data_IF_662145817353
#
_entry.id   IF_662145817353
#
_cell.length_a   1.000
_cell.length_b   1.000
_cell.length_c   1.000
_cell.angle_alpha   90.00
_cell.angle_beta   90.00
_cell.angle_gamma   90.00
#
_symmetry.space_group_name_H-M   'P 1'
#
loop_
_entity.id
_entity.type
_entity.pdbx_description
1 polymer ?
#
# COMPACT_ATOMS: atom_id res chain seq x y z
N UNK A 1 -12.70 75.82 -17.66
CA UNK A 1 -13.57 75.00 -17.32
C UNK A 1 -13.96 74.04 -19.01
N UNK A 2 -13.08 73.03 -18.71
CA UNK A 2 -13.67 71.60 -19.65
C UNK A 2 -12.94 70.32 -18.99
N UNK A 3 -12.95 69.26 -19.11
CA UNK A 3 -12.22 68.33 -18.14
C UNK A 3 -11.77 67.22 -19.19
N UNK A 4 -11.26 65.90 -18.64
CA UNK A 4 -11.06 64.51 -19.16
C UNK A 4 -9.56 64.37 -20.06
N UNK A 5 -9.03 63.22 -19.83
CA UNK A 5 -9.86 62.18 -18.98
C UNK A 5 -8.21 61.11 -18.73
N UNK A 6 -7.72 60.82 -17.23
CA UNK A 6 -6.88 59.60 -17.35
C UNK A 6 -7.39 57.92 -17.90
N UNK A 7 -6.56 57.48 -19.20
CA UNK A 7 -6.60 56.21 -19.10
C UNK A 7 -6.22 55.16 -18.08
N UNK A 8 -6.61 54.53 -17.36
CA UNK A 8 -5.96 53.62 -16.83
C UNK A 8 -5.77 52.26 -17.63
N UNK A 9 -4.91 51.83 -18.17
CA UNK A 9 -4.40 50.37 -18.48
C UNK A 9 -4.27 49.32 -17.49
N UNK A 10 -6.05 48.98 -17.08
CA UNK A 10 -5.65 47.58 -16.10
C UNK A 10 -4.66 46.49 -17.38
N UNK A 11 -3.67 45.85 -16.46
CA UNK A 11 -2.78 44.51 -17.08
C UNK A 11 -3.61 43.43 -16.06
N UNK A 12 -4.45 42.60 -17.08
CA UNK A 12 -4.65 41.32 -16.59
C UNK A 12 -3.54 40.88 -16.21
N UNK A 13 -3.18 40.12 -14.90
CA UNK A 13 -2.15 39.13 -14.58
C UNK A 13 -3.08 37.72 -14.57
N UNK A 14 -2.65 36.96 -15.88
CA UNK A 14 -3.45 35.88 -15.89
C UNK A 14 -2.38 34.47 -14.72
N UNK A 15 -2.41 34.42 -13.59
CA UNK A 15 -2.10 33.24 -12.51
C UNK A 15 -2.46 32.40 -13.31
N UNK A 16 -1.20 31.21 -14.20
CA UNK A 16 -1.41 29.87 -14.56
C UNK A 16 -1.49 29.28 -13.34
N UNK A 17 -2.39 28.86 -12.51
CA UNK A 17 -2.34 28.18 -11.64
C UNK A 17 -1.72 26.28 -12.03
N UNK A 18 -0.38 26.14 -11.59
CA UNK A 18 0.38 25.14 -11.99
C UNK A 18 -0.32 24.10 -10.90
N UNK A 19 -1.05 23.85 -11.37
CA UNK A 19 -1.78 22.02 -10.80
C UNK A 19 -0.25 21.21 -10.65
N UNK A 20 -0.20 20.77 -8.70
CA UNK A 20 0.67 19.85 -8.54
C UNK A 20 0.65 18.53 -9.41
N UNK A 21 1.49 18.60 -10.52
CA UNK A 21 1.39 17.34 -10.80
C UNK A 21 2.26 16.28 -9.58
N UNK A 22 1.03 15.24 -9.56
CA UNK A 22 1.38 13.71 -8.56
C UNK A 22 2.93 13.13 -9.25
N UNK A 23 3.47 12.79 -8.95
CA UNK A 23 4.99 11.78 -9.37
C UNK A 23 4.02 10.56 -9.47
N UNK A 24 3.40 10.44 -10.96
CA UNK A 24 3.21 9.15 -11.17
C UNK A 24 3.82 8.03 -10.51
N UNK A 25 5.28 8.03 -10.72
CA UNK A 25 6.33 7.09 -10.50
C UNK A 25 6.50 6.80 -8.92
N UNK A 26 5.38 6.80 -8.10
CA UNK A 26 5.36 6.52 -6.95
C UNK A 26 3.58 5.44 -6.49
N UNK A 27 3.52 4.85 -5.71
CA UNK A 27 2.20 4.07 -5.26
C UNK A 27 1.28 5.00 -4.40
N UNK A 28 0.52 5.07 -4.84
CA UNK A 28 -0.70 5.68 -3.82
C UNK A 28 -0.97 5.26 -2.49
N UNK A 29 -0.47 5.98 -1.57
CA UNK A 29 -1.09 5.48 -0.30
C UNK A 29 -2.57 5.03 0.10
N UNK A 30 -3.15 5.73 -0.37
CA UNK A 30 -4.41 6.02 0.00
C UNK A 30 -5.50 4.90 -0.40
N UNK A 31 -4.81 4.05 -1.29
CA UNK A 31 -5.19 2.99 -1.65
C UNK A 31 -4.83 1.73 -1.10
N UNK A 32 -3.85 1.95 -0.09
CA UNK A 32 -3.56 0.87 0.65
C UNK A 32 -3.64 1.04 2.50
N UNK A 33 -4.15 0.14 2.77
CA UNK A 33 -4.90 -0.61 4.22
C UNK A 33 -4.01 0.37 5.22
N UNK A 34 -4.79 1.60 6.14
CA UNK A 34 -4.20 2.00 7.01
C UNK A 34 -3.23 1.20 8.02
N UNK A 35 -3.59 -0.21 7.90
CA UNK A 35 -3.28 -1.03 8.74
C UNK A 35 -3.38 -2.73 8.47
N UNK A 36 -2.39 -3.23 8.39
CA UNK A 36 -2.63 -5.21 8.37
C UNK A 36 -2.89 -5.63 9.22
N UNK A 37 -3.33 -5.16 10.33
CA UNK A 37 -3.93 -6.35 11.78
C UNK A 37 -2.80 -6.83 12.11
N UNK A 38 -1.33 -7.09 12.01
CA UNK A 38 -0.42 -7.38 12.86
C UNK A 38 0.77 -5.95 13.08
N UNK A 39 1.23 -5.93 13.75
CA UNK A 39 2.17 -5.08 14.13
C UNK A 39 3.43 -5.68 14.42
N UNK A 40 4.65 -5.34 13.83
CA UNK A 40 6.03 -5.90 13.89
C UNK A 40 6.24 -6.16 15.39
N UNK A 41 7.42 -7.04 16.19
CA UNK A 41 7.16 -7.22 17.33
C UNK A 41 6.41 -7.70 18.38
N UNK A 42 5.02 -7.78 17.78
CA UNK A 42 3.99 -7.93 18.34
C UNK A 42 3.93 -9.38 19.48
N UNK A 43 3.90 -9.79 20.16
CA UNK A 43 3.80 -10.88 21.14
C UNK A 43 5.10 -11.66 20.82
N UNK A 44 6.51 -11.42 21.03
CA UNK A 44 7.63 -12.14 20.55
C UNK A 44 7.59 -13.26 21.98
N UNK A 45 8.15 -14.21 21.97
CA UNK A 45 8.24 -15.45 22.54
C UNK A 45 6.51 -16.15 23.23
N UNK A 46 5.60 -15.49 22.81
CA UNK A 46 4.22 -16.11 23.47
C UNK A 46 3.61 -17.16 22.49
N UNK A 47 3.14 -17.59 21.50
CA UNK A 47 3.37 -18.76 21.01
C UNK A 47 4.56 -20.02 20.78
N UNK A 48 5.94 -18.69 20.10
CA UNK A 48 7.33 -19.79 19.86
C UNK A 48 8.29 -19.14 20.40
N UNK A 49 9.28 -19.21 21.23
CA UNK A 49 10.49 -19.15 21.53
C UNK A 49 11.37 -18.30 20.14
N UNK A 50 11.73 -16.90 20.18
CA UNK A 50 12.21 -16.29 19.35
C UNK A 50 11.69 -15.86 18.25
N UNK A 51 10.18 -15.87 17.94
CA UNK A 51 9.43 -15.87 17.60
C UNK A 51 8.00 -14.83 18.09
N UNK A 52 7.59 -13.74 16.57
CA UNK A 52 6.33 -13.38 17.42
C UNK A 52 4.79 -13.82 16.59
N UNK A 53 4.03 -13.32 17.08
CA UNK A 53 2.52 -13.33 16.42
C UNK A 53 2.06 -13.02 15.49
N UNK A 54 1.60 -13.50 14.73
CA UNK A 54 1.13 -13.72 13.56
C UNK A 54 -0.73 -13.86 13.82
N UNK A 55 -1.35 -13.60 12.93
CA UNK A 55 -2.90 -14.19 13.11
C UNK A 55 -3.11 -15.77 13.10
N UNK A 56 -4.30 -16.04 13.82
CA UNK A 56 -4.10 -17.20 14.35
C UNK A 56 -3.22 -18.10 15.05
N UNK A 57 -2.86 -16.99 15.60
CA UNK A 57 -1.43 -17.19 16.66
C UNK A 57 -0.62 -18.08 16.12
N UNK A 58 -0.63 -17.73 14.65
CA UNK A 58 0.78 -18.48 14.22
C UNK A 58 2.14 -17.93 14.59
N UNK A 59 3.46 -18.57 14.61
CA UNK A 59 4.60 -17.47 14.82
C UNK A 59 5.33 -17.26 13.07
N UNK A 60 5.35 -15.87 13.53
CA UNK A 60 5.82 -14.86 12.34
C UNK A 60 7.48 -14.61 13.02
N UNK A 61 8.20 -14.01 11.37
CA UNK A 61 9.53 -13.50 11.92
C UNK A 61 8.77 -12.40 12.71
N UNK A 62 9.66 -11.73 13.65
CA UNK A 62 9.47 -10.79 14.64
C UNK A 62 9.70 -8.83 13.86
N UNK A 63 10.34 -8.73 12.66
CA UNK A 63 10.48 -7.60 11.70
C UNK A 63 8.92 -7.65 10.95
N UNK A 64 7.94 -8.92 10.69
CA UNK A 64 7.21 -8.82 9.86
C UNK A 64 5.69 -8.63 10.63
N UNK A 65 5.01 -7.18 10.30
CA UNK A 65 4.88 -6.89 9.01
C UNK A 65 5.78 -5.79 9.08
N UNK A 66 6.29 -5.37 7.43
CA UNK A 66 6.92 -3.77 7.71
C UNK A 66 5.28 -2.55 7.94
N UNK A 67 5.16 -1.58 8.45
CA UNK A 67 3.99 -0.92 8.41
C UNK A 67 3.80 -0.58 7.02
N UNK A 68 2.60 -0.38 6.72
CA UNK A 68 1.64 -0.31 5.52
C UNK A 68 2.31 1.18 4.40
N UNK A 69 3.26 1.88 5.28
CA UNK A 69 3.68 3.43 5.54
C UNK A 69 5.48 3.44 4.97
N UNK A 70 6.04 2.26 5.54
CA UNK A 70 7.03 1.79 5.76
C UNK A 70 7.88 2.28 3.90
N UNK A 71 8.73 2.81 4.10
CA UNK A 71 9.31 3.60 3.08
C UNK A 71 9.99 2.12 1.88
N UNK A 72 10.61 1.25 2.89
CA UNK A 72 11.30 0.12 2.08
C UNK A 72 10.22 -0.82 1.03
N UNK A 73 9.15 -0.94 1.71
CA UNK A 73 7.21 -1.66 1.38
C UNK A 73 6.87 -0.77 0.11
N UNK A 74 6.91 0.80 0.38
CA UNK A 74 6.40 1.46 -0.33
C UNK A 74 7.56 1.22 -2.09
N UNK A 75 8.81 1.28 -1.85
CA UNK A 75 9.32 1.56 -2.98
C UNK A 75 9.44 0.04 -3.48
N UNK A 76 9.28 -0.94 -3.23
CA UNK A 76 9.46 -2.39 -3.60
C UNK A 76 8.37 -2.66 -4.11
N UNK A 77 7.10 -2.09 -3.52
CA UNK A 77 5.58 -2.38 -4.19
C UNK A 77 5.74 -1.19 -5.48
N UNK A 78 6.31 -0.03 -5.62
CA UNK A 78 6.51 1.05 -6.93
C UNK A 78 7.47 -0.13 -7.60
N UNK A 79 8.09 -0.69 -7.55
CA UNK A 79 9.36 -1.27 -8.49
C UNK A 79 8.81 -2.05 -9.06
N UNK A 80 8.10 -3.03 -7.87
CA UNK A 80 7.33 -4.53 -8.71
C UNK A 80 6.19 -3.84 -9.89
N UNK A 81 5.41 -3.09 -9.47
CA UNK A 81 3.86 -2.75 -10.11
C UNK A 81 4.33 -1.45 -11.68
N UNK A 82 5.88 -1.12 -11.58
CA UNK A 82 6.62 -0.78 -13.05
C UNK A 82 7.23 -1.79 -13.57
N UNK A 83 7.51 -2.67 -12.87
CA UNK A 83 8.04 -3.74 -14.12
C UNK A 83 7.31 -4.87 -14.12
N UNK A 84 6.15 -5.12 -13.55
CA UNK A 84 4.92 -6.21 -13.92
C UNK A 84 5.50 -7.32 -12.91
N UNK A 85 6.74 -7.57 -12.27
CA UNK A 85 7.02 -8.74 -11.98
C UNK A 85 7.90 -8.57 -10.24
N UNK A 86 8.11 -9.18 -9.74
CA UNK A 86 8.65 -8.93 -8.23
C UNK A 86 10.37 -9.22 -9.24
N UNK A 87 10.96 -10.48 -9.57
CA UNK A 87 12.50 -11.05 -9.65
C UNK A 87 12.46 -11.02 -11.17
N UNK A 88 11.86 -11.54 -11.84
CA UNK A 88 11.95 -11.79 -13.24
C UNK A 88 10.90 -11.93 -14.31
N UNK A 89 10.80 -11.73 -15.34
CA UNK A 89 9.80 -11.62 -16.36
C UNK A 89 8.89 -13.42 -16.27
N UNK A 90 10.00 -14.38 -16.20
CA UNK A 90 9.43 -16.04 -16.58
C UNK A 90 8.94 -16.24 -15.16
N UNK A 91 9.21 -15.26 -14.13
CA UNK A 91 8.08 -16.30 -12.85
C UNK A 91 6.61 -15.25 -13.03
N UNK A 92 6.40 -15.62 -11.57
CA UNK A 92 4.65 -14.59 -11.19
C UNK A 92 4.56 -13.16 -11.63
N UNK A 93 3.92 -13.07 -12.63
CA UNK A 93 3.83 -11.46 -13.00
C UNK A 93 2.58 -10.89 -11.66
N UNK A 94 3.16 -9.31 -11.30
CA UNK A 94 2.36 -8.65 -10.49
C UNK A 94 0.84 -8.44 -11.17
N UNK A 95 -0.64 -8.41 -10.84
CA UNK A 95 -1.59 -8.52 -11.98
C UNK A 95 -2.00 -7.38 -11.63
N UNK A 96 -1.45 -6.60 -11.45
CA UNK A 96 -2.01 -4.94 -11.71
C UNK A 96 -0.76 -4.51 -12.05
N UNK A 97 -0.64 -2.52 -13.11
CA UNK A 97 0.23 -1.48 -12.92
C UNK A 97 -0.15 -0.78 -11.96
N UNK A 98 1.14 0.07 -12.11
CA UNK A 98 1.29 1.29 -11.35
C UNK A 98 -0.16 2.24 -11.47
N UNK A 99 -0.60 2.27 -12.42
CA UNK A 99 -1.52 3.67 -12.81
C UNK A 99 -2.82 2.97 -12.37
N UNK A 100 -3.17 1.84 -12.58
CA UNK A 100 -4.26 1.32 -12.47
C UNK A 100 -4.61 0.66 -10.79
N UNK A 101 -3.13 0.65 -9.93
CA UNK A 101 -3.32 0.47 -8.64
C UNK A 101 -3.58 1.55 -8.08
N UNK A 102 -2.84 2.91 -9.01
CA UNK A 102 -3.20 4.32 -8.05
C UNK A 102 -4.28 4.97 -8.11
N UNK A 103 -5.30 3.74 -9.04
CA UNK A 103 -6.64 4.68 -9.43
C UNK A 103 -7.39 4.65 -8.04
N UNK A 104 -7.40 5.73 -7.42
CA UNK A 104 -8.10 5.78 -6.01
C UNK A 104 -9.99 5.76 -6.81
N UNK A 105 -10.34 6.43 -7.36
CA UNK A 105 -11.52 6.47 -8.04
C UNK A 105 -12.62 5.00 -8.27
N UNK A 106 -11.56 3.61 -8.35
CA UNK A 106 -11.78 2.20 -8.96
C UNK A 106 -11.51 1.69 -7.41
N UNK A 107 -12.97 1.60 -7.09
CA UNK A 107 -13.06 0.64 -5.87
C UNK A 107 -13.59 -0.67 -6.01
N UNK A 108 -13.77 -1.00 -7.18
CA UNK A 108 -14.38 -2.81 -7.87
C UNK A 108 -13.74 -3.56 -6.64
N UNK A 109 -14.66 -4.32 -6.46
CA UNK A 109 -14.10 -5.72 -5.89
C UNK A 109 -12.68 -6.64 -6.65
N UNK A 110 -12.68 -6.40 -7.78
CA UNK A 110 -11.57 -7.51 -8.76
C UNK A 110 -10.60 -5.65 -8.34
N UNK A 111 -10.66 -4.93 -8.59
CA UNK A 111 -9.42 -3.87 -8.13
C UNK A 111 -8.54 -4.18 -7.07
N UNK A 112 -9.47 -4.13 -5.89
CA UNK A 112 -9.15 -4.30 -4.69
C UNK A 112 -8.69 -5.77 -4.62
N UNK A 113 -8.85 -6.65 -5.21
CA UNK A 113 -8.23 -8.01 -4.71
C UNK A 113 -7.02 -7.81 -5.95
N UNK A 114 -6.86 -7.27 -6.48
CA UNK A 114 -5.45 -7.29 -7.78
C UNK A 114 -4.61 -6.47 -6.71
N UNK A 115 -5.20 -5.60 -5.89
CA UNK A 115 -4.21 -4.50 -5.09
C UNK A 115 -3.32 -5.75 -3.56
N UNK A 116 -4.29 -6.15 -3.14
CA UNK A 116 -4.31 -6.80 -2.26
C UNK A 116 -3.01 -8.04 -2.58
N UNK A 117 -3.10 -8.52 -3.75
CA UNK A 117 -2.77 -10.05 -4.65
C UNK A 117 -1.01 -9.11 -4.68
N UNK A 118 -0.84 -7.65 -5.32
CA UNK A 118 0.41 -6.79 -5.32
C UNK A 118 1.21 -6.64 -3.99
N UNK A 119 0.39 -6.58 -2.78
CA UNK A 119 0.62 -6.47 -1.68
C UNK A 119 1.57 -7.18 -1.18
N UNK A 120 0.85 -8.73 -1.44
CA UNK A 120 0.92 -9.89 -0.72
C UNK A 120 2.26 -10.56 -1.37
N UNK A 121 2.14 -10.61 -2.72
CA UNK A 121 3.61 -10.61 -3.49
C UNK A 121 4.80 -9.72 -3.21
N UNK A 122 4.70 -8.41 -2.93
CA UNK A 122 6.19 -8.45 -2.10
C UNK A 122 6.22 -8.37 -0.71
N UNK A 123 5.62 -8.77 0.17
CA UNK A 123 5.64 -9.29 1.35
C UNK A 123 6.22 -10.23 0.68
N UNK A 124 5.38 -11.20 1.06
CA UNK A 124 6.15 -12.64 0.50
C UNK A 124 7.38 -12.67 -0.03
N UNK A 125 7.71 -11.57 -0.36
CA UNK A 125 9.00 -11.77 -1.26
C UNK A 125 10.05 -9.68 -0.79
N UNK A 126 10.07 -9.77 0.50
CA UNK A 126 10.27 -8.59 0.90
C UNK A 126 11.92 -8.53 0.88
N UNK A 127 12.89 -9.42 0.84
CA UNK A 127 13.87 -9.55 0.88
C UNK A 127 14.67 -9.24 -0.63
N UNK A 128 13.75 -9.48 -1.69
CA UNK A 128 14.06 -9.01 -2.81
C UNK A 128 15.12 -10.08 -3.68
N UNK A 129 16.20 -10.46 -3.17
CA UNK A 129 17.26 -11.15 -3.09
C UNK A 129 17.11 -12.67 -3.21
N UNK A 130 15.99 -12.94 -2.66
CA UNK A 130 15.65 -14.51 -2.76
C UNK A 130 14.27 -14.74 -2.76
N UNK A 131 13.44 -15.70 -3.53
CA UNK A 131 12.48 -16.17 -3.99
C UNK A 131 11.68 -16.70 -2.71
N UNK A 132 10.56 -16.68 -1.82
CA UNK A 132 9.71 -16.67 -1.27
C UNK A 132 10.85 -16.24 0.05
N UNK A 133 11.33 -15.55 0.28
CA UNK A 133 12.13 -14.96 1.26
C UNK A 133 11.61 -13.49 1.87
N UNK A 134 10.42 -13.46 3.22
CA UNK A 134 9.66 -12.48 3.22
C UNK A 134 8.78 -12.62 4.39
N UNK A 135 7.96 -11.90 4.48
CA UNK A 135 6.61 -11.66 5.27
C UNK A 135 5.56 -12.65 4.75
N UNK A 136 5.41 -13.73 6.03
CA UNK A 136 3.91 -14.82 5.59
C UNK A 136 2.69 -13.88 5.91
N UNK A 137 1.62 -14.55 4.83
CA UNK A 137 0.70 -14.26 4.76
C UNK A 137 -0.47 -13.78 5.95
N UNK A 138 -0.09 -14.64 7.13
CA UNK A 138 -0.60 -14.60 8.40
C UNK A 138 0.19 -13.60 9.09
N UNK A 139 1.05 -12.92 8.41
CA UNK A 139 1.71 -11.38 8.86
C UNK A 139 0.88 -10.44 8.44
N UNK A 140 -0.02 -10.36 7.75
CA UNK A 140 -0.66 -9.25 7.11
C UNK A 140 -2.51 -10.04 6.56
N UNK A 141 -3.06 -10.18 7.62
CA UNK A 141 -4.60 -10.47 7.52
C UNK A 141 -5.42 -10.22 7.13
N UNK A 142 -5.33 -8.35 7.07
CA UNK A 142 -6.13 -7.29 6.39
C UNK A 142 -6.34 -7.91 4.74
N UNK A 143 -4.39 -7.69 4.37
CA UNK A 143 -4.49 -7.97 2.91
C UNK A 143 -4.94 -9.49 2.86
N UNK A 144 -4.88 -10.56 3.63
CA UNK A 144 -5.61 -11.87 3.21
C UNK A 144 -7.32 -11.61 2.52
N UNK A 145 -7.52 -11.07 3.67
CA UNK A 145 -9.24 -10.86 3.57
C UNK A 145 -9.38 -9.82 2.36
N UNK A 146 -8.95 -8.94 2.05
CA UNK A 146 -9.04 -7.70 1.16
C UNK A 146 -8.96 -8.59 -0.19
N UNK A 147 -7.78 -9.51 -0.19
CA UNK A 147 -7.57 -10.51 -1.62
C UNK A 147 -8.91 -11.46 -1.89
N UNK A 148 -9.07 -12.43 -0.67
CA UNK A 148 -10.56 -13.05 -0.84
C UNK A 148 -12.11 -12.10 -0.93
N UNK A 149 -11.97 -11.34 -0.48
CA UNK A 149 -13.62 -10.34 -0.53
C UNK A 149 -13.69 -9.39 -1.24
N UNK A 150 -12.51 -8.56 -1.66
CA UNK A 150 -11.97 -6.99 -2.41
C UNK A 150 -12.58 -6.26 -1.54
N UNK A 151 -12.53 -6.30 -0.17
CA UNK A 151 -12.94 -5.53 0.63
C UNK A 151 -12.35 -4.94 1.18
N UNK A 152 -11.97 -3.47 1.55
CA UNK A 152 -10.70 -2.97 2.68
C UNK A 152 -11.09 -2.81 3.82
N UNK A 153 -11.17 -3.05 5.22
CA UNK A 153 -11.17 -3.04 6.49
C UNK A 153 -10.93 -1.95 6.89
N UNK A 154 -11.38 -1.05 6.85
CA UNK A 154 -10.93 0.35 7.66
C UNK A 154 -11.11 0.08 8.87
N UNK A 155 -11.71 -1.30 9.76
CA UNK A 155 -11.99 -0.83 11.14
C UNK A 155 -11.55 -2.17 11.97
N UNK A 156 -10.27 -2.47 12.50
CA UNK A 156 -10.46 -2.86 13.77
C UNK A 156 -10.09 -2.84 14.93
N UNK A 157 -11.27 -1.92 14.99
CA UNK A 157 -11.90 -1.87 16.71
C UNK A 157 -12.52 -2.76 17.15
N UNK A 158 -12.63 -4.14 16.51
CA UNK A 158 -13.25 -5.59 16.90
C UNK A 158 -12.23 -6.76 16.65
N UNK A 159 -10.73 -7.07 17.02
CA UNK A 159 -10.05 -8.11 17.40
C UNK A 159 -10.07 -7.84 18.16
N UNK A 160 -10.81 -7.38 19.39
CA UNK A 160 -10.80 -7.77 21.23
C UNK A 160 -10.77 -8.80 21.53
N UNK A 161 -9.92 -9.46 22.16
CA UNK A 161 -10.08 -10.96 23.00
C UNK A 161 -11.32 -11.88 22.85
N UNK A 162 -11.43 -13.05 22.21
CA UNK A 162 -12.65 -13.58 22.33
C UNK A 162 -11.43 -15.18 22.51
N UNK A 163 -11.36 -15.72 23.58
CA UNK A 163 -10.99 -17.19 24.03
C UNK A 163 -9.99 -17.00 25.50
N UNK A 164 -11.13 -17.69 26.24
CA UNK A 164 -10.90 -17.92 28.08
C UNK A 164 -9.41 -18.57 27.98
#
# INVERSE_FOLDING_TARGET
MHPVSLVALLAASASAAVAPRQNSSSVNQNVIPKSFGVTAGQGRDQVQKGACTGANQKPIPCYCPPAPTDPDFLNKLTQALTKGFIFSKEQVAVPITLDKFNDESDKSVETQKLRATAMIQVMQNFNMTTQGVGCPGVSVPVLSKMQQTGQVSEDTSGVGNAGK
#
